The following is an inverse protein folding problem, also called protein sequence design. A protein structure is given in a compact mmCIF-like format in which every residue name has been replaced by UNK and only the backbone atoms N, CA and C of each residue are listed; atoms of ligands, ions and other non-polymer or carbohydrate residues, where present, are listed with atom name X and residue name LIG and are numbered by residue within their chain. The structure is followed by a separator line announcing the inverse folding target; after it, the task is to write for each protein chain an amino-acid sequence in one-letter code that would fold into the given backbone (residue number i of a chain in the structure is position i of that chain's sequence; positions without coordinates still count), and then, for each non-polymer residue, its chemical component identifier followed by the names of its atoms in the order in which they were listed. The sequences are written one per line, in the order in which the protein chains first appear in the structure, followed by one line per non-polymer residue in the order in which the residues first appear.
data_IF_325533871251
#
_entry.id   IF_325533871251
#
_cell.length_a   1.000
_cell.length_b   1.000
_cell.length_c   1.000
_cell.angle_alpha   90.00
_cell.angle_beta   90.00
_cell.angle_gamma   90.00
#
_symmetry.space_group_name_H-M   'P 1'
#
loop_
_entity.id
_entity.type
_entity.pdbx_description
1 polymer ?
#
# COMPACT_ATOMS: atom_id res chain seq x y z
N UNK A 1 7.86 6.68 8.17
CA UNK A 1 6.43 7.01 7.71
C UNK A 1 6.94 7.80 6.07
N UNK A 2 6.93 9.07 7.09
CA UNK A 2 7.21 10.48 5.99
C UNK A 2 7.69 10.65 4.57
N UNK A 3 9.38 9.85 4.72
CA UNK A 3 9.39 9.76 3.36
C UNK A 3 8.95 8.50 2.58
N UNK A 4 8.71 7.55 2.65
CA UNK A 4 8.12 6.39 1.72
C UNK A 4 6.58 7.15 1.13
N UNK A 5 5.93 7.68 1.95
CA UNK A 5 4.86 8.57 1.31
C UNK A 5 5.33 9.53 0.40
N UNK A 6 6.16 10.21 0.56
CA UNK A 6 6.70 11.15 -0.28
C UNK A 6 7.42 10.90 -1.18
N UNK A 7 7.91 9.47 -1.27
CA UNK A 7 8.85 9.23 -2.65
C UNK A 7 7.51 8.53 -3.62
N UNK A 8 6.28 7.77 -2.84
CA UNK A 8 4.87 7.40 -3.77
C UNK A 8 4.34 8.64 -4.08
N UNK A 9 3.92 9.71 -3.61
CA UNK A 9 3.30 10.94 -3.45
C UNK A 9 4.06 11.77 -4.42
N UNK A 10 5.51 11.51 -5.17
CA UNK A 10 5.99 12.27 -6.36
C UNK A 10 5.80 11.71 -7.79
N UNK A 11 5.02 12.50 -8.48
CA UNK A 11 4.58 11.83 -9.88
C UNK A 11 5.55 11.51 -10.76
N UNK A 12 6.80 11.69 -10.66
CA UNK A 12 8.24 11.33 -11.72
C UNK A 12 8.81 10.37 -10.81
N UNK A 13 8.80 9.83 -9.28
CA UNK A 13 9.17 9.11 -8.77
C UNK A 13 8.53 7.76 -8.18
N UNK A 14 7.48 8.38 -8.04
CA UNK A 14 6.14 6.64 -8.26
C UNK A 14 5.87 6.30 -9.21
N UNK A 15 6.21 6.29 -10.20
CA UNK A 15 6.14 5.33 -11.44
C UNK A 15 7.32 4.58 -11.85
N UNK A 16 8.65 4.41 -11.25
CA UNK A 16 9.66 3.79 -11.57
C UNK A 16 9.50 2.92 -10.09
N UNK A 17 10.06 1.58 -10.91
CA UNK A 17 9.85 0.36 -10.41
C UNK A 17 10.76 0.19 -8.49
N UNK A 18 11.68 0.70 -9.34
CA UNK A 18 12.91 0.76 -8.09
C UNK A 18 12.43 1.42 -7.05
N UNK A 19 11.76 3.21 -7.44
CA UNK A 19 10.93 3.43 -6.13
C UNK A 19 10.40 2.90 -5.58
N UNK A 20 9.12 2.23 -6.00
CA UNK A 20 7.67 1.70 -5.51
C UNK A 20 8.72 0.51 -4.74
N UNK A 21 9.72 -0.39 -5.24
CA UNK A 21 10.10 -2.00 -4.19
C UNK A 21 10.70 -0.63 -2.62
N UNK A 22 11.58 0.10 -3.37
CA UNK A 22 12.12 0.73 -1.96
C UNK A 22 11.06 1.11 -1.21
N UNK A 23 9.68 1.83 -1.04
CA UNK A 23 9.09 2.39 -0.46
C UNK A 23 7.84 1.05 -0.26
N UNK A 24 7.42 -0.19 -0.91
CA UNK A 24 7.54 -1.53 -0.24
C UNK A 24 8.41 -1.63 1.10
N UNK A 25 9.41 -1.92 0.59
CA UNK A 25 10.80 -2.50 1.75
C UNK A 25 10.76 -1.43 3.02
N UNK A 26 10.57 -0.07 2.94
CA UNK A 26 10.49 1.18 4.19
C UNK A 26 8.78 0.89 4.42
N UNK A 27 8.35 0.64 4.16
CA UNK A 27 6.12 0.08 4.30
C UNK A 27 5.94 -1.24 5.16
N UNK A 28 6.79 -1.98 4.61
CA UNK A 28 6.59 -3.34 5.09
C UNK A 28 7.04 -3.57 6.83
N UNK A 29 7.69 -2.70 7.33
CA UNK A 29 7.69 -3.05 9.34
C UNK A 29 6.88 -2.20 9.53
N UNK A 30 6.57 -0.81 9.17
CA UNK A 30 5.59 -0.52 9.82
C UNK A 30 4.08 -0.92 9.51
N UNK A 31 3.69 -1.50 8.73
CA UNK A 31 3.13 -1.87 8.03
C UNK A 31 2.37 -3.31 8.97
N UNK A 32 3.72 -3.88 9.53
CA UNK A 32 3.37 -4.98 10.65
C UNK A 32 3.13 -4.70 11.85
N UNK A 33 3.88 -3.74 12.31
CA UNK A 33 3.70 -2.81 13.27
C UNK A 33 2.12 -2.47 13.55
N UNK A 34 1.25 -2.44 12.90
CA UNK A 34 -0.07 -2.27 12.64
C UNK A 34 -0.35 -0.79 12.56
N UNK A 35 0.74 0.00 11.51
CA UNK A 35 0.27 1.55 11.39
C UNK A 35 -0.47 1.58 10.18
N UNK A 36 -1.40 2.26 10.22
CA UNK A 36 -2.31 2.20 9.66
C UNK A 36 -2.41 2.92 8.14
N UNK A 37 -1.72 4.06 8.07
CA UNK A 37 -1.40 4.27 6.74
C UNK A 37 0.12 3.53 6.33
N UNK A 38 0.85 2.80 6.68
CA UNK A 38 1.56 1.64 6.49
C UNK A 38 0.66 0.54 5.14
N UNK A 39 -0.01 0.07 6.41
CA UNK A 39 -1.13 -1.01 5.56
C UNK A 39 -1.74 -0.54 4.32
N UNK A 40 -2.31 0.72 4.23
CA UNK A 40 -2.62 1.42 3.16
C UNK A 40 -2.17 1.40 2.18
N UNK A 41 -1.14 1.94 2.50
CA UNK A 41 0.16 2.52 1.12
C UNK A 41 1.00 1.04 0.54
N UNK A 42 1.18 0.29 1.67
CA UNK A 42 1.89 -0.93 1.17
C UNK A 42 0.65 -2.11 0.39
N UNK A 43 -0.43 -2.03 0.80
CA UNK A 43 -1.42 -2.67 0.24
C UNK A 43 -1.94 -2.20 -1.17
N UNK A 44 -1.95 -1.23 -1.42
CA UNK A 44 -2.18 -0.01 -2.68
C UNK A 44 -0.94 -0.92 -3.85
N UNK A 45 0.39 -0.75 -3.12
CA UNK A 45 1.23 -1.19 -3.56
C UNK A 45 1.54 -2.25 -4.37
N UNK A 46 0.78 -3.57 -3.47
CA UNK A 46 1.15 -5.33 -3.69
C UNK A 46 -0.21 -5.02 -4.24
N UNK A 47 -1.85 -4.31 -4.70
CA UNK A 47 -2.40 -4.72 -5.34
C UNK A 47 -2.27 -4.34 -7.25
N UNK A 48 -1.73 -3.03 -6.86
CA UNK A 48 -1.72 -2.49 -8.54
C UNK A 48 -0.06 -2.79 -8.97
N UNK A 49 0.89 -3.62 -8.59
CA UNK A 49 2.02 -3.92 -9.11
C UNK A 49 2.23 -5.47 -9.12
N UNK A 50 1.39 -6.17 -8.80
CA UNK A 50 1.93 -7.88 -8.36
C UNK A 50 0.79 -8.53 -9.13
N UNK A 51 1.50 -9.06 -10.42
CA UNK A 51 0.77 -10.21 -11.63
C UNK A 51 0.29 -11.23 -10.51
N UNK A 52 0.76 -11.52 -9.56
CA UNK A 52 0.80 -12.83 -8.91
C UNK A 52 -0.87 -12.84 -7.75
N UNK A 53 -1.22 -13.57 -7.76
CA UNK A 53 -2.43 -13.99 -6.69
C UNK A 53 -2.45 -13.67 -5.45
N UNK A 54 -1.43 -14.28 -4.62
CA UNK A 54 -0.95 -14.00 -3.31
C UNK A 54 -0.51 -12.98 -3.08
N UNK A 55 0.19 -11.82 -3.52
CA UNK A 55 0.96 -11.12 -3.22
C UNK A 55 -0.94 -9.87 -3.29
N UNK A 56 -1.44 -9.51 -4.27
CA UNK A 56 -3.07 -9.24 -4.27
C UNK A 56 -3.40 -8.92 -2.75
N UNK A 57 -3.67 -10.80 -2.68
CA UNK A 57 -4.50 -11.27 -1.30
C UNK A 57 -3.93 -10.69 -0.12
N UNK A 58 -2.16 -11.05 0.21
CA UNK A 58 -1.99 -10.19 1.08
C UNK A 58 -2.04 -8.78 1.14
N UNK A 59 -2.38 -7.82 -0.12
CA UNK A 59 -2.59 -6.26 -0.13
C UNK A 59 -3.92 -6.24 0.09
N UNK A 60 -5.11 -6.96 -0.36
CA UNK A 60 -6.18 -6.56 0.19
C UNK A 60 -6.60 -6.77 1.49
N UNK A 61 -5.84 -7.53 2.40
CA UNK A 61 -5.61 -8.42 3.70
C UNK A 61 -5.67 -6.97 4.19
N UNK A 62 -4.34 -6.45 4.12
CA UNK A 62 -3.70 -5.20 4.30
C UNK A 62 -4.56 -3.97 4.09
N UNK A 63 -5.31 -3.61 3.37
CA UNK A 63 -5.88 -2.60 2.90
C UNK A 63 -7.69 -2.98 3.75
N UNK A 64 -7.81 -3.96 4.05
CA UNK A 64 -9.03 -4.39 5.04
C UNK A 64 -8.69 -4.34 6.48
N UNK A 65 -7.50 -4.27 7.25
CA UNK A 65 -7.39 -3.87 8.51
C UNK A 65 -6.98 -2.48 8.29
N UNK A 66 -6.88 -1.47 7.33
CA UNK A 66 -6.53 -0.52 7.75
C UNK A 66 -8.06 0.26 7.16
N UNK A 67 -9.04 -0.31 6.63
CA UNK A 67 -9.94 0.63 5.99
C UNK A 67 -11.08 0.17 7.23
N UNK A 68 -10.75 -0.45 8.19
CA UNK A 68 -11.26 -1.21 9.34
C UNK A 68 -10.87 -0.07 10.42
N UNK A 69 -9.57 0.12 10.73
CA UNK A 69 -8.63 1.30 11.45
C UNK A 69 -9.62 2.77 11.06
N UNK A 70 -10.79 3.19 9.97
CA UNK A 70 -11.29 4.06 10.08
C UNK A 70 -9.55 4.36 8.23
N UNK A 71 -9.32 4.20 8.05
CA UNK A 71 -8.71 4.75 6.75
C UNK A 71 -9.64 4.60 5.10
N UNK A 72 -9.71 6.01 4.93
CA UNK A 72 -10.26 6.81 3.79
C UNK A 72 -9.50 5.89 2.63
N UNK A 73 -8.68 5.77 2.46
CA UNK A 73 -7.34 5.60 1.16
C UNK A 73 -7.22 4.25 0.90
N UNK A 74 -7.72 3.24 2.17
CA UNK A 74 -7.92 1.94 1.74
C UNK A 74 -9.35 1.74 1.57
N UNK A 75 -10.38 2.03 1.90
CA UNK A 75 -11.70 2.13 1.55
C UNK A 75 -12.10 2.23 0.28
N UNK A 76 -11.19 3.02 -0.11
CA UNK A 76 -11.39 3.70 -1.35
C UNK A 76 -10.76 2.68 -2.42
N UNK A 77 -9.07 2.51 -2.19
CA UNK A 77 -8.88 1.27 -2.77
C UNK A 77 -9.47 0.01 -3.07
N UNK A 78 -10.25 -0.78 -1.79
CA UNK A 78 -10.51 -2.17 -1.35
C UNK A 78 -12.43 -1.62 -2.78
N UNK A 79 -12.60 -0.10 -2.93
CA UNK A 79 -14.29 -0.09 -3.69
C UNK A 79 -13.30 0.17 -4.83
N UNK A 80 -12.02 0.37 -5.39
CA UNK A 80 -11.67 0.35 -7.01
C UNK A 80 -11.07 -1.26 -7.39
N UNK A 81 -11.03 -2.10 -6.30
CA UNK A 81 -10.39 -3.57 -6.64
C UNK A 81 -11.06 -4.26 -6.81
N UNK A 82 -12.68 -4.39 -6.07
CA UNK A 82 -13.96 -5.22 -5.39
C UNK A 82 -15.01 -4.80 -6.13
N UNK A 83 -14.76 -3.81 -6.87
CA UNK A 83 -15.95 -3.01 -7.91
C UNK A 83 -15.48 -3.21 -9.13
#
# INVERSE_FOLDING_TARGET
MRVAEWLLDSPRLGDSPSVKHLAGRLLKQPAREGVVAAQSRLGQLMCRECGNARDRRIGQDLLRQAARAGDDRARRALGEIEG
#
